data_IF_251757711732
#
_entry.id   IF_251757711732
#
_cell.length_a   1.000
_cell.length_b   1.000
_cell.length_c   1.000
_cell.angle_alpha   90.00
_cell.angle_beta   90.00
_cell.angle_gamma   90.00
#
_symmetry.space_group_name_H-M   'P 1'
#
loop_
_entity.id
_entity.type
_entity.pdbx_description
1 polymer ?
#
# COMPACT_ATOMS: atom_id res chain seq x y z
N UNK A 1 -16.89 -52.00 -29.17
CA UNK A 1 -16.15 -52.88 -27.90
C UNK A 1 -17.81 -52.58 -26.97
N UNK A 2 -18.51 -53.41 -26.54
CA UNK A 2 -19.76 -53.92 -26.21
C UNK A 2 -19.97 -53.62 -24.71
N UNK A 3 -20.89 -52.05 -24.43
CA UNK A 3 -21.33 -51.11 -23.45
C UNK A 3 -21.99 -52.21 -22.29
N UNK A 4 -21.67 -53.80 -22.28
CA UNK A 4 -23.05 -54.43 -21.58
C UNK A 4 -22.73 -54.37 -20.12
N UNK A 5 -23.80 -54.65 -19.80
CA UNK A 5 -23.90 -54.20 -18.08
C UNK A 5 -23.69 -52.60 -16.99
N UNK A 6 -24.04 -51.35 -18.09
CA UNK A 6 -23.93 -50.50 -17.79
C UNK A 6 -25.47 -49.95 -17.04
N UNK A 7 -25.71 -49.95 -16.02
CA UNK A 7 -27.12 -49.54 -15.87
C UNK A 7 -27.36 -48.23 -15.12
N UNK A 8 -26.07 -47.81 -15.18
CA UNK A 8 -26.07 -45.95 -14.77
C UNK A 8 -25.20 -45.50 -15.06
N UNK A 9 -24.91 -44.64 -16.62
CA UNK A 9 -24.39 -43.66 -16.97
C UNK A 9 -24.86 -42.06 -16.45
N UNK A 10 -23.82 -41.86 -15.34
CA UNK A 10 -24.01 -40.74 -14.70
C UNK A 10 -22.95 -39.70 -15.38
N UNK A 11 -23.50 -38.79 -16.08
CA UNK A 11 -23.50 -37.94 -16.90
C UNK A 11 -23.07 -36.49 -16.01
N UNK A 12 -22.10 -36.30 -15.02
CA UNK A 12 -21.91 -35.02 -13.81
C UNK A 12 -22.23 -33.92 -14.61
N UNK A 13 -23.08 -33.06 -14.13
CA UNK A 13 -23.80 -32.14 -14.33
C UNK A 13 -22.58 -31.14 -14.23
N UNK A 14 -21.98 -30.74 -15.40
CA UNK A 14 -21.06 -29.49 -15.18
C UNK A 14 -22.18 -28.14 -15.32
N UNK A 15 -21.64 -27.42 -14.07
CA UNK A 15 -22.62 -26.19 -13.79
C UNK A 15 -21.27 -25.19 -14.36
N UNK A 16 -22.09 -24.23 -15.14
CA UNK A 16 -21.04 -22.87 -15.72
C UNK A 16 -21.27 -22.08 -14.71
N UNK A 17 -20.50 -21.51 -14.14
CA UNK A 17 -20.41 -20.08 -13.24
C UNK A 17 -20.10 -18.83 -14.36
N UNK A 18 -21.19 -18.18 -14.77
CA UNK A 18 -21.41 -16.83 -15.21
C UNK A 18 -22.08 -15.73 -14.33
N UNK A 19 -20.96 -14.70 -14.05
CA UNK A 19 -21.50 -13.78 -13.21
C UNK A 19 -22.06 -12.77 -14.05
N UNK A 20 -23.61 -12.51 -14.09
CA UNK A 20 -24.38 -11.50 -15.04
C UNK A 20 -24.14 -10.10 -14.68
N UNK A 21 -24.01 -9.51 -13.89
CA UNK A 21 -23.86 -8.39 -13.32
C UNK A 21 -22.40 -7.88 -12.48
N UNK A 22 -21.65 -6.52 -12.97
CA UNK A 22 -20.86 -6.53 -11.99
C UNK A 22 -21.00 -5.66 -11.37
N UNK A 23 -20.72 -6.13 -9.94
CA UNK A 23 -21.27 -5.20 -8.63
C UNK A 23 -20.49 -4.09 -8.16
N UNK A 24 -20.96 -2.70 -7.99
CA UNK A 24 -20.16 -1.85 -7.18
C UNK A 24 -19.32 -2.23 -5.84
N UNK A 25 -18.17 -1.57 -5.74
CA UNK A 25 -17.39 -1.93 -4.44
C UNK A 25 -17.69 -0.69 -4.08
N UNK A 26 -17.57 -0.88 -2.04
CA UNK A 26 -17.39 0.21 -1.40
C UNK A 26 -16.37 0.87 -1.74
N UNK A 27 -16.63 2.57 -2.18
CA UNK A 27 -16.09 3.50 -1.77
C UNK A 27 -15.60 3.52 -3.65
N UNK A 28 -15.98 2.90 -4.38
CA UNK A 28 -15.91 2.66 -6.22
C UNK A 28 -17.59 2.31 -6.73
N UNK A 29 -17.90 3.21 -8.15
CA UNK A 29 -18.84 2.67 -8.47
C UNK A 29 -18.40 1.81 -9.52
N UNK A 30 -18.94 0.81 -10.43
CA UNK A 30 -18.61 -0.12 -11.32
C UNK A 30 -18.19 0.82 -12.69
N UNK A 31 -18.85 1.73 -13.04
CA UNK A 31 -18.07 2.73 -14.11
C UNK A 31 -16.66 3.02 -13.94
N UNK A 32 -16.42 3.45 -12.72
CA UNK A 32 -14.96 3.95 -12.84
C UNK A 32 -13.76 2.94 -12.26
N UNK A 33 -14.43 1.75 -12.18
CA UNK A 33 -13.39 0.59 -11.73
C UNK A 33 -13.35 -0.03 -13.11
N UNK A 34 -14.28 0.14 -14.00
CA UNK A 34 -14.10 -0.20 -15.64
C UNK A 34 -13.09 0.80 -16.46
N UNK A 35 -13.83 1.91 -16.35
CA UNK A 35 -12.98 2.57 -16.90
C UNK A 35 -10.95 2.92 -16.78
N UNK A 36 -11.19 2.70 -15.39
CA UNK A 36 -9.72 2.53 -15.25
C UNK A 36 -9.17 1.04 -15.40
N UNK A 37 -9.96 0.08 -15.39
CA UNK A 37 -9.17 -1.29 -16.25
C UNK A 37 -9.34 -1.17 -17.84
N UNK A 38 -10.06 -0.10 -18.44
CA UNK A 38 -10.12 -0.45 -19.90
C UNK A 38 -8.94 0.97 -20.28
N UNK A 39 -8.39 1.77 -19.41
CA UNK A 39 -7.41 2.20 -20.09
C UNK A 39 -5.87 1.52 -20.53
N UNK A 40 -5.72 1.96 -21.92
CA UNK A 40 -4.34 1.36 -22.60
C UNK A 40 -3.10 1.39 -21.66
N UNK A 41 -2.21 -0.06 -22.00
CA UNK A 41 -1.09 0.04 -21.25
C UNK A 41 -0.21 1.59 -21.24
N UNK A 42 0.12 1.75 -22.06
CA UNK A 42 0.82 2.78 -22.21
C UNK A 42 0.53 3.95 -21.80
N UNK A 43 -0.79 4.55 -21.37
CA UNK A 43 -1.28 5.60 -20.64
C UNK A 43 -1.41 5.14 -18.98
N UNK A 44 -1.08 4.15 -18.98
CA UNK A 44 -1.11 3.26 -17.12
C UNK A 44 0.85 3.71 -17.02
N UNK A 45 1.67 2.88 -18.00
CA UNK A 45 2.76 3.16 -17.72
C UNK A 45 3.34 4.50 -17.72
N UNK A 46 3.12 5.41 -18.54
CA UNK A 46 2.66 7.19 -18.46
C UNK A 46 2.69 7.78 -16.99
N UNK A 47 1.26 7.24 -16.56
CA UNK A 47 1.08 7.93 -15.34
C UNK A 47 1.89 6.86 -14.15
N UNK A 48 2.49 5.86 -14.35
CA UNK A 48 3.20 5.34 -13.45
C UNK A 48 4.73 6.02 -13.28
N UNK A 49 5.40 6.63 -14.56
CA UNK A 49 6.84 7.08 -14.58
C UNK A 49 6.30 8.44 -14.10
N UNK A 50 5.49 9.44 -14.38
CA UNK A 50 4.93 10.53 -13.91
C UNK A 50 4.99 10.35 -12.03
N UNK A 51 4.60 9.03 -11.78
CA UNK A 51 4.33 8.89 -10.45
C UNK A 51 5.96 9.01 -9.98
N UNK A 52 6.34 8.03 -10.44
CA UNK A 52 7.72 7.62 -9.54
C UNK A 52 8.60 9.20 -9.83
N UNK A 53 8.21 9.49 -11.25
CA UNK A 53 9.47 11.32 -11.31
C UNK A 53 9.12 12.34 -9.87
N UNK A 54 7.45 12.09 -9.75
CA UNK A 54 7.32 13.14 -8.53
C UNK A 54 7.91 12.90 -7.25
N UNK A 55 7.91 11.43 -7.19
CA UNK A 55 8.25 10.72 -5.72
C UNK A 55 9.74 11.24 -5.65
N UNK A 56 10.30 11.09 -6.43
CA UNK A 56 12.14 11.28 -6.69
C UNK A 56 12.57 12.84 -6.38
N UNK A 57 11.42 13.38 -6.58
CA UNK A 57 11.97 15.05 -6.69
C UNK A 57 11.46 15.02 -5.21
N UNK A 58 10.51 14.89 -4.70
CA UNK A 58 9.76 15.35 -3.20
C UNK A 58 10.53 14.42 -2.54
N UNK A 59 11.12 13.13 -2.70
CA UNK A 59 12.46 12.99 -1.73
C UNK A 59 13.71 13.77 -2.11
N UNK A 60 13.99 14.08 -2.90
CA UNK A 60 15.07 15.03 -2.93
C UNK A 60 14.82 16.53 -2.38
N UNK A 61 13.61 17.15 -2.60
CA UNK A 61 13.81 17.91 -2.00
C UNK A 61 13.68 18.08 -0.18
N UNK A 62 13.10 16.82 0.00
CA UNK A 62 13.17 16.42 1.29
C UNK A 62 14.70 16.47 1.90
N UNK A 63 15.38 16.10 0.78
CA UNK A 63 16.90 15.75 1.53
C UNK A 63 17.75 16.96 1.42
N UNK A 64 17.10 18.23 0.38
CA UNK A 64 17.85 19.14 0.14
C UNK A 64 17.37 20.29 1.70
N UNK A 65 16.01 20.10 1.98
CA UNK A 65 15.63 20.90 3.01
C UNK A 65 16.06 19.91 4.46
N UNK A 66 16.70 18.69 4.51
CA UNK A 66 17.55 18.39 5.73
C UNK A 66 19.01 18.75 5.98
N UNK A 67 19.18 19.14 4.18
CA UNK A 67 20.62 19.30 4.67
C UNK A 67 20.79 21.21 4.84
N UNK A 68 20.23 21.28 4.41
CA UNK A 68 19.86 23.02 5.04
C UNK A 68 19.61 23.07 6.33
N UNK A 69 19.29 22.50 7.20
CA UNK A 69 18.34 22.93 8.02
C UNK A 69 20.39 22.05 9.38
N UNK A 70 20.70 23.38 9.75
CA UNK A 70 22.19 22.96 10.42
C UNK A 70 21.82 22.38 11.62
N UNK A 71 22.38 20.67 11.21
CA UNK A 71 21.92 19.79 12.04
C UNK A 71 21.83 20.37 14.04
N UNK A 72 20.59 20.38 14.48
CA UNK A 72 20.37 20.74 16.07
C UNK A 72 20.83 19.40 16.33
N UNK A 73 22.33 19.71 17.67
CA UNK A 73 22.65 18.65 18.26
C UNK A 73 22.00 17.78 18.75
N UNK A 74 21.86 16.61 18.69
CA UNK A 74 20.65 15.42 19.16
C UNK A 74 21.36 14.76 20.37
N UNK A 75 21.22 15.83 21.00
CA UNK A 75 20.95 15.63 22.81
C UNK A 75 20.14 14.35 22.78
N UNK A 76 20.70 13.48 23.52
CA UNK A 76 19.81 12.54 23.85
C UNK A 76 18.83 12.94 25.07
N UNK A 77 17.34 12.87 25.05
CA UNK A 77 16.64 13.21 26.19
C UNK A 77 16.93 12.71 27.37
N UNK A 78 17.89 12.09 27.73
CA UNK A 78 19.12 11.55 28.73
C UNK A 78 20.03 12.63 29.04
N UNK A 79 20.32 13.71 28.29
CA UNK A 79 21.25 14.79 28.63
C UNK A 79 21.05 16.10 28.98
N UNK A 80 19.66 15.73 28.92
CA UNK A 80 19.01 17.48 28.58
C UNK A 80 18.60 17.53 30.25
N UNK A 81 18.15 16.37 31.32
CA UNK A 81 18.10 15.69 32.19
C UNK A 81 19.75 15.76 33.08
N UNK A 82 19.92 16.84 33.69
CA UNK A 82 21.44 17.11 33.95
C UNK A 82 21.50 16.34 35.26
N UNK A 83 22.21 16.38 36.01
CA UNK A 83 22.01 15.78 37.07
C UNK A 83 21.99 16.51 38.12
N UNK A 84 20.53 16.06 39.03
CA UNK A 84 20.03 16.57 39.64
C UNK A 84 20.83 16.96 40.92
N UNK A 85 21.38 18.17 41.18
CA UNK A 85 22.33 17.76 42.64
C UNK A 85 21.63 17.75 43.90
N UNK A 86 22.36 16.25 44.18
CA UNK A 86 22.36 15.85 44.94
C UNK A 86 22.37 16.90 46.68
N UNK A 87 21.14 16.92 47.15
CA UNK A 87 20.94 18.24 48.20
C UNK A 87 21.66 17.72 49.42
N UNK A 88 23.00 18.51 49.92
CA UNK A 88 23.24 18.57 51.47
C UNK A 88 22.61 18.51 52.07
N UNK A 89 23.51 17.19 52.80
CA UNK A 89 22.64 16.81 54.00
C UNK A 89 22.93 18.20 54.75
N UNK A 90 21.75 19.25 55.47
CA UNK A 90 22.32 19.73 56.16
C UNK A 90 22.11 19.66 57.79
N UNK A 91 22.26 19.03 58.34
CA UNK A 91 22.30 18.38 59.76
C UNK A 91 22.11 19.70 60.88
N UNK A 92 20.67 19.79 61.25
CA UNK A 92 20.24 20.53 62.65
C UNK A 92 19.18 19.58 63.15
#
# INVERSE_FOLDING_TARGET
MHKKGITEEIAKKRTRRTVKHDRAVVGASWDAIRAKRAQKPEVRAAARQAAVAKSKEAKKAKAATKASNPQQPKVSKQQAKGFAPKAAATSR
#
